data_IF_336916900339
#
_entry.id   IF_336916900339
#
_cell.length_a   1.000
_cell.length_b   1.000
_cell.length_c   1.000
_cell.angle_alpha   90.00
_cell.angle_beta   90.00
_cell.angle_gamma   90.00
#
_symmetry.space_group_name_H-M   'P 1'
#
loop_
_entity.id
_entity.type
_entity.pdbx_description
1 polymer ?
#
# COMPACT_ATOMS: atom_id res chain seq x y z
N UNK A 1 14.03 6.38 15.23
CA UNK A 1 12.73 6.06 14.55
C UNK A 1 13.32 5.28 13.14
N UNK A 2 12.30 4.09 12.95
CA UNK A 2 12.42 3.15 12.05
C UNK A 2 12.82 3.94 10.32
N UNK A 3 11.81 5.31 10.80
CA UNK A 3 11.61 6.07 9.04
C UNK A 3 12.95 6.73 8.99
N UNK A 4 14.23 6.76 9.74
CA UNK A 4 15.58 7.25 9.07
C UNK A 4 15.72 6.08 8.32
N UNK A 5 15.83 5.22 8.85
CA UNK A 5 16.84 3.83 7.78
C UNK A 5 15.73 3.96 6.32
N UNK A 6 14.44 3.88 6.44
CA UNK A 6 13.97 3.99 4.86
C UNK A 6 14.44 4.63 4.28
N UNK A 7 14.02 5.91 4.85
CA UNK A 7 14.41 7.69 4.09
C UNK A 7 16.41 7.31 3.64
N UNK A 8 16.95 6.91 4.17
CA UNK A 8 18.39 6.40 4.19
C UNK A 8 18.27 5.51 2.98
N UNK A 9 17.82 4.58 3.05
CA UNK A 9 18.24 3.58 2.08
C UNK A 9 17.26 3.89 0.84
N UNK A 10 16.38 4.80 0.94
CA UNK A 10 15.70 4.70 -0.21
C UNK A 10 16.07 5.79 -1.26
N UNK A 11 16.44 6.82 -0.57
CA UNK A 11 17.53 8.39 -0.90
C UNK A 11 18.87 7.63 -1.54
N UNK A 12 19.44 6.17 -1.21
CA UNK A 12 20.55 6.08 -1.31
C UNK A 12 20.75 5.13 -2.29
N UNK A 13 19.46 4.27 -2.65
CA UNK A 13 19.24 3.46 -3.94
C UNK A 13 19.86 4.39 -5.25
N UNK A 14 20.46 3.35 -6.15
CA UNK A 14 20.32 3.49 -7.30
C UNK A 14 19.28 3.40 -8.32
N UNK A 15 19.35 3.62 -9.42
CA UNK A 15 18.45 2.99 -11.18
C UNK A 15 18.52 1.64 -10.99
N UNK A 16 17.57 0.52 -10.88
CA UNK A 16 17.72 -1.09 -11.12
C UNK A 16 17.86 -1.90 -9.53
N UNK A 17 18.03 -0.93 -8.26
CA UNK A 17 17.92 -1.69 -7.24
C UNK A 17 16.83 -2.07 -6.86
N UNK A 18 16.32 -3.16 -5.87
CA UNK A 18 15.35 -3.69 -5.41
C UNK A 18 15.69 -3.48 -3.77
N UNK A 19 14.04 -2.44 -3.16
CA UNK A 19 14.41 -2.42 -1.64
C UNK A 19 12.50 -3.05 -0.91
N UNK A 20 12.95 -4.07 -0.27
CA UNK A 20 12.19 -4.67 0.74
C UNK A 20 11.93 -4.09 1.83
N UNK A 21 10.39 -3.37 2.53
CA UNK A 21 10.59 -2.57 3.53
C UNK A 21 9.38 -3.94 4.19
N UNK A 22 9.80 -3.75 5.39
CA UNK A 22 8.24 -4.61 6.14
C UNK A 22 7.74 -3.00 7.37
N UNK A 23 6.11 -3.27 6.91
CA UNK A 23 5.71 -2.22 8.13
C UNK A 23 6.18 -0.66 8.32
N UNK A 24 6.19 -0.20 6.85
CA UNK A 24 6.92 0.89 7.15
C UNK A 24 6.34 2.46 7.57
N UNK A 25 4.74 1.79 8.36
CA UNK A 25 3.68 2.23 9.16
C UNK A 25 4.02 2.66 10.74
N UNK A 26 5.35 1.82 10.90
CA UNK A 26 5.20 1.58 12.59
C UNK A 26 5.50 3.26 13.22
N UNK A 27 4.70 3.12 14.51
CA UNK A 27 4.56 4.53 14.87
C UNK A 27 4.69 5.93 14.52
N UNK A 28 4.33 5.93 13.29
CA UNK A 28 3.87 6.80 12.40
C UNK A 28 2.37 7.26 12.28
N UNK A 29 1.77 8.73 12.29
CA UNK A 29 1.17 9.00 12.65
C UNK A 29 0.14 8.81 11.29
N UNK A 30 -1.51 8.41 10.78
CA UNK A 30 -2.01 8.28 9.54
C UNK A 30 -1.36 9.16 8.20
N UNK A 31 -1.69 10.51 8.58
CA UNK A 31 -1.06 11.42 7.59
C UNK A 31 0.28 11.39 7.41
N UNK A 32 1.18 10.76 8.20
CA UNK A 32 2.39 10.72 7.53
C UNK A 32 3.03 9.43 6.90
N UNK A 33 1.97 8.10 7.14
CA UNK A 33 1.75 6.93 6.20
C UNK A 33 1.09 7.09 5.28
N UNK A 34 0.72 8.13 4.50
CA UNK A 34 0.29 8.72 3.66
C UNK A 34 1.22 9.44 2.66
N UNK A 35 1.89 10.41 3.01
CA UNK A 35 2.80 11.15 2.71
C UNK A 35 4.14 10.15 2.18
N UNK A 36 4.33 9.55 3.50
CA UNK A 36 5.69 8.07 3.01
C UNK A 36 5.19 7.47 1.58
N UNK A 37 3.94 6.93 1.57
CA UNK A 37 3.17 6.00 0.31
C UNK A 37 3.65 7.02 -1.33
N UNK A 38 3.36 8.63 -0.90
CA UNK A 38 4.24 9.96 -2.23
C UNK A 38 5.25 9.75 -1.88
N UNK A 39 6.12 9.30 -1.07
CA UNK A 39 7.80 9.22 -1.23
C UNK A 39 8.22 7.90 -1.75
N UNK A 40 8.00 6.45 -1.55
CA UNK A 40 7.65 5.54 -2.25
C UNK A 40 7.83 5.50 -3.13
N UNK A 41 6.08 6.04 -4.16
CA UNK A 41 5.75 5.96 -5.24
C UNK A 41 6.95 7.02 -6.09
N UNK A 42 7.65 8.25 -5.70
CA UNK A 42 8.38 8.94 -6.22
C UNK A 42 10.03 8.13 -6.38
N UNK A 43 10.25 7.80 -5.32
CA UNK A 43 11.08 6.33 -5.32
C UNK A 43 11.42 5.35 -6.44
N UNK A 44 10.21 4.71 -6.41
CA UNK A 44 9.75 4.07 -7.39
C UNK A 44 9.85 4.24 -8.62
N UNK A 45 9.64 5.74 -9.36
CA UNK A 45 9.97 6.58 -10.32
C UNK A 45 11.37 6.78 -11.03
N UNK A 46 12.40 6.70 -9.86
CA UNK A 46 13.70 6.91 -10.13
C UNK A 46 13.98 5.77 -11.06
N UNK A 47 13.61 4.67 -10.77
CA UNK A 47 13.84 3.27 -11.28
C UNK A 47 14.02 2.09 -10.52
N UNK A 48 14.00 2.98 -9.55
CA UNK A 48 14.05 1.49 -7.85
C UNK A 48 12.85 0.66 -7.81
N UNK A 49 13.11 -0.83 -7.98
CA UNK A 49 11.93 -2.00 -7.22
C UNK A 49 11.48 -1.62 -5.85
N UNK A 50 10.14 -1.50 -5.39
CA UNK A 50 9.99 -1.68 -4.29
C UNK A 50 8.98 -2.13 -3.73
N UNK A 51 9.36 -3.45 -3.04
CA UNK A 51 8.55 -4.25 -2.55
C UNK A 51 8.28 -3.92 -1.04
N UNK A 52 6.94 -3.41 -0.86
CA UNK A 52 6.53 -3.02 0.71
C UNK A 52 5.79 -4.39 1.10
N UNK A 53 5.62 -4.50 2.47
CA UNK A 53 4.46 -5.36 3.36
C UNK A 53 4.03 -4.24 3.82
N UNK A 54 2.62 -4.56 4.56
CA UNK A 54 2.40 -3.54 5.15
C UNK A 54 0.43 -3.58 5.28
N UNK A 55 0.44 -4.01 6.58
CA UNK A 55 -1.58 -3.74 7.33
C UNK A 55 -2.19 -2.13 7.06
N UNK A 56 -1.42 -1.31 6.70
CA UNK A 56 -2.09 -0.04 6.73
C UNK A 56 -2.79 0.37 5.33
N UNK A 57 -3.86 0.75 5.84
CA UNK A 57 -5.20 0.99 5.13
C UNK A 57 -4.11 2.24 4.02
N UNK A 58 -3.62 3.43 5.21
CA UNK A 58 -3.68 4.70 4.82
C UNK A 58 -2.15 4.37 3.84
N UNK A 59 -1.69 3.18 3.86
CA UNK A 59 -0.25 3.09 2.80
C UNK A 59 -1.24 2.85 1.85
N UNK A 60 -1.92 1.74 1.55
CA UNK A 60 -2.97 1.30 0.43
C UNK A 60 -3.57 2.40 -0.06
N UNK A 61 -3.96 3.42 0.72
CA UNK A 61 -4.79 4.17 0.09
C UNK A 61 -4.03 5.62 -0.72
N UNK A 62 -2.71 5.47 0.44
CA UNK A 62 -1.54 6.25 -0.11
C UNK A 62 -1.52 6.32 -1.69
N UNK A 63 -1.25 4.91 -2.10
CA UNK A 63 -0.94 4.55 -3.06
C UNK A 63 -1.75 4.69 -4.25
N UNK A 64 -2.56 4.18 -4.05
CA UNK A 64 -4.17 4.93 -4.80
C UNK A 64 -3.70 5.96 -5.37
N UNK A 65 -3.82 6.66 -4.01
CA UNK A 65 -4.39 8.34 -4.17
C UNK A 65 -2.75 9.28 -5.37
N UNK A 66 -2.07 7.80 -5.13
CA UNK A 66 -0.56 8.63 -5.93
C UNK A 66 -0.84 8.30 -7.38
N UNK A 67 -1.38 7.00 -7.67
CA UNK A 67 -2.15 6.96 -8.68
C UNK A 67 -3.09 7.89 -9.49
N UNK A 68 -4.21 8.22 -8.47
CA UNK A 68 -4.80 8.74 -8.85
C UNK A 68 -4.21 10.18 -9.47
N UNK A 69 -3.72 10.99 -8.94
CA UNK A 69 -2.73 11.92 -8.61
C UNK A 69 -1.60 12.22 -9.60
N UNK A 70 -1.98 11.37 -10.61
CA UNK A 70 -0.50 10.73 -11.90
C UNK A 70 0.84 10.87 -11.51
N UNK A 71 0.92 10.73 -9.69
CA UNK A 71 2.15 10.96 -9.07
C UNK A 71 3.21 9.76 -9.74
N UNK A 72 2.22 8.38 -9.63
CA UNK A 72 3.19 7.17 -10.82
C UNK A 72 1.92 6.06 -11.59
N UNK A 73 2.31 5.75 -12.48
CA UNK A 73 1.66 5.31 -13.17
C UNK A 73 1.19 4.08 -12.94
N UNK A 74 -0.55 3.17 -12.98
CA UNK A 74 -0.89 2.29 -12.38
C UNK A 74 -0.08 0.39 -13.02
N UNK A 75 0.89 0.66 -14.21
CA UNK A 75 1.08 0.08 -14.58
C UNK A 75 2.50 -0.57 -13.96
N UNK A 76 3.07 0.49 -12.93
CA UNK A 76 4.26 0.59 -12.57
C UNK A 76 3.54 0.14 -10.83
N UNK A 77 2.53 -0.44 -10.79
CA UNK A 77 2.15 -0.74 -9.39
C UNK A 77 1.43 -2.24 -9.47
N UNK A 78 1.73 -2.93 -8.18
CA UNK A 78 1.06 -4.55 -7.92
C UNK A 78 1.09 -4.54 -6.83
N UNK A 79 -0.34 -4.73 -6.46
CA UNK A 79 -0.75 -5.01 -5.15
C UNK A 79 -1.32 -6.63 -5.36
N UNK A 80 -1.12 -6.83 -3.99
CA UNK A 80 -1.15 -8.58 -3.28
C UNK A 80 -1.43 -8.41 -2.20
N UNK A 81 -3.13 -8.83 -2.17
CA UNK A 81 -3.53 -9.41 -0.98
C UNK A 81 -3.57 -10.42 -0.12
N UNK A 82 -2.82 -11.38 1.01
CA UNK A 82 -2.79 -12.20 0.79
C UNK A 82 -3.82 -12.81 2.45
N UNK A 83 -4.61 -13.29 2.26
CA UNK A 83 -5.18 -14.24 3.09
C UNK A 83 -4.82 -15.79 3.37
N UNK A 84 -5.35 -16.93 4.50
CA UNK A 84 -5.05 -18.02 5.11
C UNK A 84 -6.52 -19.01 4.47
N UNK A 85 -6.01 -19.81 3.80
CA UNK A 85 -7.63 -20.74 3.49
C UNK A 85 -7.52 -21.49 4.75
N UNK A 86 -8.74 -22.72 5.08
CA UNK A 86 -9.12 -23.44 5.63
C UNK A 86 -7.87 -24.21 6.19
N UNK A 87 -7.25 -24.34 5.24
CA UNK A 87 -5.80 -25.59 5.65
C UNK A 87 -4.70 -24.28 6.36
N UNK A 88 -4.85 -22.83 6.34
CA UNK A 88 -3.59 -21.97 6.81
C UNK A 88 -2.66 -22.19 5.77
N UNK A 89 -2.69 -22.48 4.60
CA UNK A 89 -2.32 -21.97 3.43
C UNK A 89 -2.62 -20.67 2.79
N UNK A 90 -1.39 -19.63 2.66
CA UNK A 90 -1.43 -18.69 2.19
C UNK A 90 -1.85 -18.27 0.62
N UNK A 91 -2.89 -18.05 0.25
CA UNK A 91 -3.95 -17.67 -0.86
C UNK A 91 -3.68 -16.37 -1.19
N UNK A 92 -2.79 -15.93 -2.58
CA UNK A 92 -2.31 -14.62 -3.22
C UNK A 92 -3.63 -14.55 -3.70
N UNK A 93 -4.12 -13.14 -3.79
CA UNK A 93 -4.87 -12.27 -4.71
C UNK A 93 -4.18 -10.90 -4.95
N UNK A 94 -3.95 -10.65 -6.41
CA UNK A 94 -3.96 -9.67 -6.95
C UNK A 94 -5.04 -8.59 -7.24
N UNK A 95 -4.70 -7.65 -6.93
CA UNK A 95 -5.34 -6.42 -6.56
C UNK A 95 -5.46 -5.30 -7.71
N UNK A 96 -6.38 -5.04 -8.75
CA UNK A 96 -6.07 -4.49 -9.91
C UNK A 96 -6.92 -3.11 -9.77
N UNK A 97 -5.98 -2.10 -10.51
CA UNK A 97 -6.81 -0.77 -10.27
C UNK A 97 -6.82 -0.30 -11.59
N UNK A 98 -7.96 0.87 -11.32
CA UNK A 98 -8.25 1.62 -13.06
C UNK A 98 -7.23 2.27 -12.73
N UNK A 99 -7.26 3.44 -14.17
CA UNK A 99 -6.33 4.40 -14.01
C UNK A 99 -6.88 5.42 -13.17
N UNK A 100 -7.88 5.95 -12.43
CA UNK A 100 -8.02 6.51 -11.71
C UNK A 100 -7.88 6.08 -10.30
N UNK A 101 -7.04 5.20 -9.63
CA UNK A 101 -6.89 4.43 -8.64
C UNK A 101 -7.89 3.91 -7.90
N UNK A 102 -9.35 3.28 -8.21
CA UNK A 102 -10.31 2.40 -7.77
C UNK A 102 -9.93 1.10 -8.11
N UNK A 103 -10.03 0.48 -6.64
CA UNK A 103 -10.09 -1.04 -6.89
C UNK A 103 -10.99 -1.53 -8.02
N UNK A 104 -10.85 -2.83 -8.79
CA UNK A 104 -11.44 -3.30 -9.58
C UNK A 104 -12.10 -4.27 -8.94
N UNK A 105 -11.14 -5.29 -8.27
CA UNK A 105 -11.81 -6.73 -7.85
C UNK A 105 -11.23 -6.14 -6.35
N UNK A 106 -12.51 -5.47 -5.30
CA UNK A 106 -12.75 -5.48 -3.94
C UNK A 106 -12.69 -6.96 -3.58
N UNK A 107 -11.77 -7.26 -2.62
CA UNK A 107 -12.17 -8.06 -1.60
C UNK A 107 -12.65 -7.91 -0.20
N UNK A 108 -13.18 -8.80 -0.05
CA UNK A 108 -13.69 -8.97 1.80
C UNK A 108 -12.21 -9.00 2.75
N UNK A 109 -12.35 -8.23 3.39
CA UNK A 109 -11.02 -7.59 4.57
C UNK A 109 -10.10 -6.94 3.55
N UNK A 110 -10.17 -6.59 2.67
CA UNK A 110 -9.40 -5.66 1.65
C UNK A 110 -9.53 -4.02 2.54
N UNK A 111 -9.36 -3.82 3.98
CA UNK A 111 -8.96 -2.69 3.82
C UNK A 111 -10.59 -2.05 4.57
N UNK A 112 -11.67 -2.76 4.64
CA UNK A 112 -13.14 -2.83 4.72
C UNK A 112 -13.77 -2.81 6.31
N UNK A 113 -13.06 -2.87 7.42
CA UNK A 113 -13.55 -2.82 8.53
C UNK A 113 -13.92 -1.85 8.99
N UNK A 114 -13.01 -0.89 8.66
CA UNK A 114 -13.86 0.73 9.30
C UNK A 114 -15.30 0.95 8.73
N UNK A 115 -15.35 0.52 7.06
CA UNK A 115 -16.89 0.49 6.75
C UNK A 115 -17.76 -0.20 7.42
N UNK A 116 -17.02 -1.37 7.54
CA UNK A 116 -17.84 -2.50 8.92
C UNK A 116 -18.40 -2.00 9.87
N UNK A 117 -17.62 -1.34 10.83
CA UNK A 117 -17.76 -0.97 11.94
C UNK A 117 -18.48 0.42 12.07
N UNK A 118 -18.81 1.63 10.84
CA UNK A 118 -19.50 2.07 10.43
C UNK A 118 -21.15 1.58 10.30
N UNK A 119 -21.03 0.49 9.61
CA UNK A 119 -22.69 0.50 9.17
C UNK A 119 -23.56 -0.62 10.33
N UNK A 120 -22.09 -1.20 10.98
CA UNK A 120 -23.07 -1.66 12.58
C UNK A 120 -23.15 0.10 13.83
N UNK A 121 -22.07 0.71 13.94
CA UNK A 121 -23.16 1.89 14.56
C UNK A 121 -23.92 2.39 14.05
N UNK A 122 -24.28 2.31 12.52
CA UNK A 122 -25.68 3.21 12.03
C UNK A 122 -26.87 2.32 12.11
N UNK A 123 -26.27 1.06 12.09
CA UNK A 123 -27.82 0.21 12.10
C UNK A 123 -27.94 -0.44 10.32
N UNK A 124 -26.83 -0.36 9.88
CA UNK A 124 -27.20 -0.46 8.41
C UNK A 124 -27.44 -1.67 8.31
N UNK A 125 -26.58 -2.76 8.98
CA UNK A 125 -26.65 -3.92 8.47
C UNK A 125 -27.54 -5.02 9.28
#
# INVERSE_FOLDING_TARGET
SYLYGILIVCLSAKKDETIVIENPEIHLHPKAQSELSYFLAFVSNSGVQLIIETHSDHIFNGIRKAVFKNAISKEKVKIHFFELDENYISINHKIDLTENGRVINVKEDLFDQFDNDLDELLNLA
#
